data_IF_091599628581
#
_entry.id   IF_091599628581
#
_cell.length_a   1.000
_cell.length_b   1.000
_cell.length_c   1.000
_cell.angle_alpha   90.00
_cell.angle_beta   90.00
_cell.angle_gamma   90.00
#
_symmetry.space_group_name_H-M   'P 1'
#
loop_
_entity.id
_entity.type
_entity.pdbx_description
1 polymer ?
#
# COMPACT_ATOMS: atom_id res chain seq x y z
N UNK A 1 14.52 -20.91 14.85
CA UNK A 1 15.89 -20.48 15.01
C UNK A 1 16.40 -19.61 14.07
N UNK A 2 16.77 -18.11 14.77
CA UNK A 2 16.44 -17.77 15.81
C UNK A 2 15.85 -15.93 15.81
N UNK A 3 15.45 -15.60 16.91
CA UNK A 3 14.53 -14.57 17.72
C UNK A 3 15.81 -13.93 16.91
N UNK A 4 15.24 -12.90 15.99
CA UNK A 4 15.82 -11.41 15.83
C UNK A 4 14.58 -10.60 16.89
N UNK A 5 15.75 -10.45 18.13
CA UNK A 5 15.14 -9.20 18.93
C UNK A 5 14.96 -7.93 18.01
N UNK A 6 13.35 -7.62 18.42
CA UNK A 6 13.26 -6.17 17.76
C UNK A 6 14.50 -5.19 18.33
N UNK A 7 15.81 -4.98 17.42
CA UNK A 7 16.56 -4.17 17.65
C UNK A 7 15.95 -2.82 17.14
N UNK A 8 15.91 -1.77 17.95
CA UNK A 8 15.51 -0.67 17.90
C UNK A 8 16.07 0.07 16.47
N UNK A 9 15.40 0.96 16.23
CA UNK A 9 15.60 1.53 14.88
C UNK A 9 16.91 2.80 15.33
N UNK A 10 17.28 3.23 16.58
CA UNK A 10 18.32 3.80 17.25
C UNK A 10 19.42 3.29 17.08
N UNK A 11 19.01 2.00 17.79
CA UNK A 11 20.77 0.99 18.01
C UNK A 11 20.92 0.39 16.48
N UNK A 12 20.08 0.33 15.87
CA UNK A 12 20.56 0.20 14.20
C UNK A 12 21.07 1.24 13.51
N UNK A 13 20.57 2.53 13.36
CA UNK A 13 22.12 3.64 12.94
C UNK A 13 22.88 3.72 13.73
N UNK A 14 22.81 4.09 14.87
CA UNK A 14 23.97 4.61 15.82
C UNK A 14 25.03 3.44 16.07
N UNK A 15 24.47 2.18 15.82
CA UNK A 15 25.71 1.25 17.12
C UNK A 15 26.39 -0.15 16.14
N UNK A 16 25.09 -0.33 14.73
CA UNK A 16 25.51 -1.21 13.94
C UNK A 16 26.59 -0.87 13.23
N UNK A 17 27.53 -2.09 13.00
CA UNK A 17 28.55 -1.65 12.05
C UNK A 17 28.13 -1.36 10.27
N UNK A 18 28.82 -0.11 9.78
CA UNK A 18 28.46 0.01 8.45
C UNK A 18 28.51 -0.36 7.11
N UNK A 19 27.49 -1.05 6.45
CA UNK A 19 27.97 -2.12 5.28
C UNK A 19 27.04 -1.40 3.66
N UNK A 20 27.62 -2.25 2.83
CA UNK A 20 26.56 -1.57 2.02
C UNK A 20 25.38 -2.23 2.36
N UNK A 21 24.75 -2.86 2.72
CA UNK A 21 23.46 -3.44 2.99
C UNK A 21 22.81 -2.71 3.95
N UNK A 22 23.60 -1.88 5.01
CA UNK A 22 23.09 -0.86 6.04
C UNK A 22 21.92 -0.26 5.47
N UNK A 23 22.20 0.00 4.50
CA UNK A 23 21.08 1.09 3.91
C UNK A 23 19.49 0.50 3.68
N UNK A 24 19.42 -0.92 3.61
CA UNK A 24 18.41 -2.05 3.26
C UNK A 24 18.07 -2.45 4.47
N UNK A 25 18.95 -2.63 5.50
CA UNK A 25 18.45 -3.17 6.62
C UNK A 25 17.63 -1.94 7.64
N UNK A 26 18.24 -0.71 7.69
CA UNK A 26 17.91 0.53 8.13
C UNK A 26 16.35 1.17 7.59
N UNK A 27 16.16 0.66 6.12
CA UNK A 27 14.64 0.54 5.62
C UNK A 27 14.05 -0.25 6.01
N UNK A 28 14.18 -1.95 6.06
CA UNK A 28 13.76 -2.84 7.16
C UNK A 28 12.94 -2.86 8.06
N UNK A 29 13.88 -1.58 8.67
CA UNK A 29 13.63 -1.78 10.21
C UNK A 29 12.44 -0.41 10.58
N UNK A 30 12.29 0.24 9.51
CA UNK A 30 11.52 0.97 9.43
C UNK A 30 9.58 0.02 9.24
N UNK A 31 9.50 0.54 10.59
CA UNK A 31 7.87 -0.78 10.25
C UNK A 31 6.51 0.16 10.66
N UNK A 32 6.74 1.54 11.29
CA UNK A 32 5.58 2.14 11.25
C UNK A 32 5.91 4.03 10.78
N UNK A 33 5.13 4.13 10.27
CA UNK A 33 5.90 5.89 9.15
C UNK A 33 5.81 6.86 9.87
N UNK A 34 5.00 7.09 11.04
CA UNK A 34 4.87 7.92 11.95
C UNK A 34 5.74 8.01 13.04
N UNK A 35 6.18 6.82 14.02
CA UNK A 35 6.75 6.49 15.20
C UNK A 35 8.27 6.23 14.49
N UNK A 36 8.53 6.11 13.45
CA UNK A 36 9.53 5.98 12.73
C UNK A 36 10.33 6.92 12.76
N UNK A 37 9.43 7.70 11.65
CA UNK A 37 9.79 9.69 11.26
C UNK A 37 9.72 10.30 12.87
N UNK A 38 9.35 10.23 13.64
CA UNK A 38 9.79 10.81 14.81
C UNK A 38 11.30 10.48 15.59
N UNK A 39 11.48 9.07 15.43
CA UNK A 39 12.44 8.55 15.68
C UNK A 39 13.98 8.94 15.01
N UNK A 40 13.54 8.85 13.83
CA UNK A 40 14.39 9.68 12.82
C UNK A 40 15.08 10.93 13.04
N UNK A 41 13.77 11.63 13.02
CA UNK A 41 14.33 12.92 13.49
C UNK A 41 15.01 12.88 14.53
N UNK A 42 14.79 12.46 16.17
CA UNK A 42 15.33 12.62 16.92
C UNK A 42 17.24 11.93 16.87
N UNK A 43 17.30 10.77 16.02
CA UNK A 43 18.43 10.12 15.24
C UNK A 43 19.19 10.88 14.92
N UNK A 44 18.82 11.95 14.10
CA UNK A 44 19.23 12.96 12.88
C UNK A 44 20.25 13.80 13.56
N UNK A 45 19.62 14.04 14.84
CA UNK A 45 21.21 15.45 15.89
C UNK A 45 21.76 14.61 16.43
N UNK A 46 21.64 13.07 16.85
CA UNK A 46 23.40 12.45 17.64
C UNK A 46 23.90 12.00 16.45
N UNK A 47 23.35 11.86 14.93
CA UNK A 47 24.18 11.24 13.93
C UNK A 47 25.24 11.95 13.58
N UNK A 48 26.64 11.81 13.60
CA UNK A 48 27.98 12.40 13.25
C UNK A 48 28.65 11.78 12.27
N UNK A 49 28.27 10.91 11.88
CA UNK A 49 28.69 10.06 10.50
C UNK A 49 28.46 10.55 9.55
N UNK A 50 28.93 10.71 8.58
CA UNK A 50 28.09 11.56 7.19
C UNK A 50 27.23 10.64 6.35
N UNK A 51 28.10 9.25 6.45
CA UNK A 51 26.91 8.25 6.13
C UNK A 51 25.67 7.86 6.14
N UNK A 52 25.78 7.87 7.76
CA UNK A 52 24.44 7.29 8.26
C UNK A 52 23.94 8.99 8.40
N UNK A 53 24.36 9.69 8.54
CA UNK A 53 23.24 11.03 8.23
C UNK A 53 22.75 11.05 6.98
N UNK A 54 23.53 10.79 6.04
CA UNK A 54 22.69 10.90 4.71
C UNK A 54 21.67 9.37 4.42
N UNK A 55 22.06 8.63 5.06
CA UNK A 55 20.64 7.46 5.11
C UNK A 55 19.56 8.05 6.25
N UNK A 56 19.65 8.66 6.98
CA UNK A 56 18.68 8.65 8.29
C UNK A 56 17.66 10.39 6.91
N UNK A 57 18.14 11.16 6.56
CA UNK A 57 17.61 11.57 5.66
C UNK A 57 17.37 11.30 4.12
N UNK A 58 17.53 10.54 3.67
CA UNK A 58 16.93 10.00 2.59
C UNK A 58 15.35 9.21 2.94
N UNK A 59 15.13 8.86 4.08
CA UNK A 59 14.58 7.68 4.89
C UNK A 59 13.07 8.34 5.45
N UNK A 60 13.78 9.70 5.86
CA UNK A 60 12.73 10.92 6.47
C UNK A 60 12.64 11.37 5.06
N UNK A 61 12.97 11.22 3.79
CA UNK A 61 12.48 11.67 2.72
C UNK A 61 12.95 13.29 2.00
N UNK A 62 14.18 13.74 3.23
CA UNK A 62 14.93 14.80 2.92
C UNK A 62 16.05 14.68 2.03
N UNK A 63 15.66 14.12 0.28
CA UNK A 63 16.57 13.87 -0.70
C UNK A 63 17.62 14.56 -1.30
N UNK A 64 17.14 16.20 -0.90
CA UNK A 64 17.96 17.56 -1.23
C UNK A 64 19.37 17.06 -0.45
N UNK A 65 19.04 17.21 0.87
CA UNK A 65 19.86 17.20 1.73
C UNK A 65 20.71 15.70 2.04
N UNK A 66 20.13 14.54 2.00
CA UNK A 66 20.94 13.29 1.98
C UNK A 66 21.98 13.71 0.50
N UNK A 67 21.47 14.00 -0.40
CA UNK A 67 22.38 14.40 -1.57
C UNK A 67 23.75 15.13 -1.09
N UNK A 68 23.69 16.49 -1.14
CA UNK A 68 24.35 17.59 -0.23
C UNK A 68 25.53 16.52 0.46
N UNK A 69 24.56 16.25 2.09
CA UNK A 69 25.46 15.39 2.78
C UNK A 69 26.45 14.39 2.32
N UNK A 70 25.93 13.79 1.18
CA UNK A 70 26.25 12.18 1.23
C UNK A 70 27.97 12.59 -0.48
N UNK A 71 27.52 14.18 -0.85
CA UNK A 71 28.64 14.70 -1.78
C UNK A 71 29.87 15.30 -1.27
N UNK A 72 29.55 15.63 0.12
CA UNK A 72 30.28 16.27 1.04
C UNK A 72 31.59 14.36 1.23
N UNK A 73 31.09 13.86 1.07
CA UNK A 73 32.11 12.92 1.43
C UNK A 73 32.33 11.78 0.48
N UNK A 74 32.78 12.44 -0.56
CA UNK A 74 33.11 11.25 -2.14
C UNK A 74 34.61 10.38 -1.70
N UNK A 75 34.90 10.82 -0.49
CA UNK A 75 36.10 9.76 -0.36
C UNK A 75 35.90 8.31 0.61
N UNK A 76 34.49 8.12 1.20
CA UNK A 76 34.05 7.05 1.83
C UNK A 76 33.33 6.39 0.25
N UNK A 77 33.47 5.33 -0.26
CA UNK A 77 32.94 4.30 -0.48
C UNK A 77 31.50 3.88 -0.47
N UNK A 78 30.59 4.07 0.94
CA UNK A 78 29.59 3.61 1.03
C UNK A 78 28.59 5.19 0.25
N UNK A 79 29.29 6.29 1.12
CA UNK A 79 29.09 7.51 0.48
C UNK A 79 28.57 7.57 -0.89
N UNK A 80 29.46 7.13 -1.65
CA UNK A 80 29.34 6.82 -3.51
C UNK A 80 28.48 6.49 -3.94
N UNK A 81 28.23 5.31 -3.70
CA UNK A 81 27.34 4.19 -3.55
C UNK A 81 25.80 4.68 -3.53
N UNK A 82 25.48 4.81 -2.12
CA UNK A 82 24.38 5.75 -2.12
C UNK A 82 23.81 6.76 -3.03
N UNK A 83 25.11 7.95 -2.60
CA UNK A 83 24.60 8.97 -3.78
C UNK A 83 24.61 8.72 -5.22
N UNK A 84 25.13 7.50 -5.55
CA UNK A 84 24.75 6.67 -6.84
C UNK A 84 23.48 6.17 -7.57
N UNK A 85 23.22 5.80 -6.31
CA UNK A 85 21.53 4.88 -6.33
C UNK A 85 20.86 5.84 -6.38
N UNK A 86 20.56 7.08 -5.57
CA UNK A 86 19.83 8.23 -5.24
C UNK A 86 19.85 9.17 -6.55
N UNK A 87 21.04 9.00 -7.11
CA UNK A 87 21.45 10.19 -8.95
C UNK A 87 20.40 9.22 -9.85
N UNK A 88 20.65 7.87 -9.77
CA UNK A 88 20.03 6.91 -10.39
C UNK A 88 18.17 6.84 -10.38
N UNK A 89 17.86 7.00 -9.52
CA UNK A 89 16.51 7.11 -9.05
C UNK A 89 15.76 8.25 -9.40
N UNK A 90 16.32 9.53 -9.23
CA UNK A 90 16.00 10.79 -9.92
C UNK A 90 16.13 11.06 -11.47
N UNK A 91 16.42 9.87 -12.14
CA UNK A 91 17.16 9.76 -13.64
C UNK A 91 18.12 10.87 -14.32
N UNK A 92 19.45 11.23 -12.94
CA UNK A 92 20.62 11.93 -12.63
C UNK A 92 21.44 11.54 -13.29
N UNK A 93 21.22 10.46 -14.46
CA UNK A 93 22.19 9.16 -14.78
C UNK A 93 23.67 9.65 -15.16
N UNK A 94 23.71 11.13 -16.44
CA UNK A 94 25.35 11.11 -16.16
C UNK A 94 26.23 11.90 -14.75
N UNK A 95 25.65 12.95 -13.63
CA UNK A 95 25.86 12.67 -12.36
C UNK A 95 26.39 11.51 -11.69
N UNK A 96 25.52 10.58 -11.89
CA UNK A 96 25.36 8.68 -11.46
C UNK A 96 26.81 8.64 -11.93
N UNK A 97 26.83 8.47 -13.03
CA UNK A 97 28.42 8.26 -13.46
C UNK A 97 29.41 8.61 -13.49
N UNK A 98 29.48 10.05 -13.53
CA UNK A 98 30.92 10.62 -12.75
C UNK A 98 31.13 10.29 -11.27
N UNK A 99 29.93 10.41 -10.29
CA UNK A 99 30.52 9.75 -9.04
C UNK A 99 30.75 8.23 -8.90
N UNK A 100 30.45 7.45 -9.77
CA UNK A 100 30.78 5.82 -9.43
C UNK A 100 31.41 5.54 -10.38
N UNK A 101 31.79 6.77 -10.95
CA UNK A 101 33.75 6.07 -12.16
C UNK A 101 34.48 6.53 -10.80
N UNK A 102 34.47 7.51 -10.12
CA UNK A 102 35.44 7.82 -9.40
C UNK A 102 34.93 7.06 -8.26
N UNK A 103 34.40 6.78 -7.46
CA UNK A 103 34.08 5.60 -6.70
C UNK A 103 34.77 4.00 -7.41
N UNK A 104 34.31 3.39 -8.54
CA UNK A 104 35.56 2.94 -8.80
C UNK A 104 36.52 2.21 -9.12
N UNK A 105 36.91 3.56 -9.86
CA UNK A 105 38.60 3.73 -9.51
C UNK A 105 39.31 3.97 -8.07
N UNK A 106 38.43 4.30 -7.24
CA UNK A 106 39.01 4.19 -5.84
C UNK A 106 39.33 2.24 -5.45
N UNK A 107 37.81 1.90 -5.87
CA UNK A 107 37.32 0.55 -5.05
C UNK A 107 38.30 -0.64 -5.30
N UNK A 108 37.88 -0.50 -6.68
CA UNK A 108 37.70 -1.54 -7.87
C UNK A 108 37.01 -2.33 -7.55
N UNK A 109 37.18 -3.84 -7.84
CA UNK A 109 36.69 -5.25 -7.62
C UNK A 109 36.36 -5.59 -6.48
N UNK A 110 36.91 -4.16 -5.34
CA UNK A 110 37.08 -4.73 -3.58
C UNK A 110 35.41 -4.53 -3.23
N UNK A 111 34.78 -3.77 -3.75
CA UNK A 111 33.22 -3.70 -3.89
C UNK A 111 32.33 -3.76 -5.16
N UNK A 112 31.85 -4.58 -5.42
CA UNK A 112 31.05 -4.78 -6.77
C UNK A 112 29.90 -3.98 -6.87
N UNK A 113 29.70 -3.77 -5.89
CA UNK A 113 27.89 -3.49 -5.73
C UNK A 113 27.80 -1.73 -6.47
N UNK A 114 29.31 -1.40 -6.54
CA UNK A 114 29.61 -0.22 -6.67
C UNK A 114 29.93 -0.10 -8.28
N UNK A 115 30.66 -0.90 -8.79
CA UNK A 115 30.43 -1.46 -10.07
C UNK A 115 29.29 -1.59 -10.37
N UNK A 116 28.61 -2.20 -10.10
CA UNK A 116 27.04 -2.62 -10.73
C UNK A 116 26.27 -1.39 -10.55
N UNK A 117 26.21 -0.53 -10.06
CA UNK A 117 25.25 0.72 -9.91
C UNK A 117 25.99 1.41 -11.29
N UNK A 118 27.81 1.86 -11.53
CA UNK A 118 28.18 1.82 -12.75
C UNK A 118 27.84 1.17 -13.89
N UNK A 119 27.55 0.02 -13.87
CA UNK A 119 27.15 -0.56 -14.93
C UNK A 119 25.73 0.01 -15.67
N UNK A 120 24.59 -0.06 -14.57
CA UNK A 120 23.27 0.38 -14.57
C UNK A 120 23.41 2.41 -15.30
N UNK A 121 24.72 2.87 -14.40
CA UNK A 121 24.76 4.55 -15.39
C UNK A 121 25.51 4.43 -16.46
N UNK A 122 26.32 3.27 -17.11
CA UNK A 122 26.53 2.95 -18.49
C UNK A 122 25.83 3.07 -19.71
N UNK A 123 24.61 2.11 -19.31
CA UNK A 123 23.79 1.38 -19.75
C UNK A 123 22.44 3.01 -20.05
N UNK A 124 22.33 3.45 -19.25
CA UNK A 124 21.66 4.68 -18.97
C UNK A 124 22.14 5.78 -20.14
N UNK A 125 23.31 5.62 -20.11
CA UNK A 125 24.14 6.76 -21.11
C UNK A 125 24.46 6.09 -22.38
N UNK A 126 24.16 5.07 -22.80
CA UNK A 126 23.96 4.39 -24.06
C UNK A 126 25.45 3.66 -24.34
N UNK A 127 26.52 3.27 -23.19
CA UNK A 127 28.14 3.22 -23.37
C UNK A 127 27.61 1.29 -22.97
N UNK A 128 27.18 1.18 -24.50
CA UNK A 128 26.49 -0.31 -24.18
C UNK A 128 27.60 -1.42 -23.83
N UNK A 129 29.19 -1.13 -24.66
CA UNK A 129 30.19 -1.54 -24.53
C UNK A 129 31.05 -1.57 -23.35
N UNK A 130 31.61 -0.96 -22.68
CA UNK A 130 31.59 -0.34 -21.66
C UNK A 130 30.96 -1.19 -20.77
N UNK A 131 29.86 -1.02 -20.18
CA UNK A 131 28.90 -1.68 -19.38
C UNK A 131 28.94 -3.41 -19.49
N UNK A 132 29.07 -3.75 -20.67
CA UNK A 132 29.28 -5.34 -21.03
C UNK A 132 30.94 -5.78 -20.31
N UNK A 133 31.39 -4.90 -21.08
CA UNK A 133 33.06 -5.43 -20.58
C UNK A 133 32.82 -5.38 -18.65
N UNK A 134 32.66 -4.31 -18.27
CA UNK A 134 32.60 -4.14 -16.74
C UNK A 134 31.52 -5.31 -16.20
N UNK A 135 30.27 -5.53 -16.62
CA UNK A 135 29.34 -6.70 -16.08
C UNK A 135 30.49 -8.01 -16.17
N UNK A 136 31.01 -8.58 -17.32
CA UNK A 136 31.76 -9.84 -17.29
C UNK A 136 33.17 -9.78 -16.10
N UNK A 137 33.31 -8.57 -15.78
CA UNK A 137 34.38 -8.82 -14.72
C UNK A 137 34.31 -8.76 -13.84
N UNK A 138 32.70 -8.59 -12.89
CA UNK A 138 31.69 -8.80 -11.86
C UNK A 138 31.20 -9.99 -11.98
N UNK A 139 31.85 -10.97 -10.89
CA UNK A 139 31.70 -12.12 -10.88
C UNK A 139 30.28 -12.41 -10.39
N UNK A 140 29.64 -13.28 -11.17
CA UNK A 140 28.37 -13.93 -11.11
C UNK A 140 27.94 -14.53 -9.76
N UNK A 141 28.80 -14.70 -8.72
CA UNK A 141 28.43 -14.92 -7.43
C UNK A 141 28.48 -13.97 -6.38
N UNK A 142 28.57 -12.48 -6.99
CA UNK A 142 28.65 -11.32 -5.79
C UNK A 142 27.06 -11.24 -5.43
N UNK A 143 26.41 -11.04 -6.87
CA UNK A 143 24.55 -10.62 -6.52
C UNK A 143 23.89 -10.91 -7.52
N UNK A 144 23.51 -12.13 -7.59
CA UNK A 144 22.74 -12.82 -8.73
C UNK A 144 21.66 -11.96 -8.82
N UNK A 145 20.70 -11.81 -8.27
CA UNK A 145 19.84 -10.79 -8.41
C UNK A 145 19.75 -9.49 -9.41
N UNK A 146 20.99 -8.48 -9.03
CA UNK A 146 21.24 -7.50 -9.13
C UNK A 146 22.44 -8.27 -10.82
N UNK A 147 22.78 -8.31 -10.84
CA UNK A 147 23.23 -9.39 -11.69
C UNK A 147 21.73 -9.69 -13.28
N UNK A 148 21.30 -9.99 -13.26
CA UNK A 148 19.69 -10.46 -13.57
C UNK A 148 19.21 -9.19 -14.01
N UNK A 149 19.23 -8.25 -13.29
CA UNK A 149 18.61 -6.92 -13.16
C UNK A 149 19.41 -6.30 -14.39
N UNK A 150 20.73 -6.52 -14.26
CA UNK A 150 21.43 -5.33 -15.16
C UNK A 150 21.95 -6.42 -16.66
N UNK A 151 20.97 -7.38 -16.75
CA UNK A 151 20.98 -8.07 -18.04
C UNK A 151 19.70 -7.99 -18.65
N UNK A 152 19.31 -7.47 -17.58
CA UNK A 152 17.27 -7.19 -18.09
C UNK A 152 17.27 -6.20 -18.35
N UNK A 153 18.61 -4.45 -18.27
CA UNK A 153 18.40 -3.50 -18.97
C UNK A 153 19.27 -3.89 -19.97
N UNK A 154 20.40 -4.39 -20.20
CA UNK A 154 20.86 -4.64 -21.51
C UNK A 154 19.97 -5.29 -22.55
N UNK A 155 18.74 -6.85 -22.29
CA UNK A 155 18.37 -7.16 -23.30
C UNK A 155 17.05 -5.88 -23.70
N UNK A 156 16.66 -5.20 -22.77
CA UNK A 156 15.52 -3.98 -22.77
C UNK A 156 16.30 -2.98 -24.16
N UNK A 157 17.79 -2.66 -23.84
CA UNK A 157 18.43 -1.68 -24.80
C UNK A 157 18.78 -2.17 -26.23
N UNK A 158 18.62 -3.45 -25.72
CA UNK A 158 18.64 -4.32 -27.35
C UNK A 158 16.89 -4.66 -28.09
N UNK A 159 16.19 -4.57 -27.53
CA UNK A 159 14.83 -4.92 -27.93
C UNK A 159 14.26 -6.37 -27.66
N UNK A 160 15.19 -6.93 -27.07
CA UNK A 160 15.20 -8.46 -26.87
C UNK A 160 13.94 -8.55 -25.59
N UNK A 161 12.34 -8.60 -26.17
CA UNK A 161 11.25 -7.98 -24.32
C UNK A 161 11.56 -9.38 -23.54
N UNK A 162 11.54 -10.71 -24.53
CA UNK A 162 11.46 -11.97 -24.17
C UNK A 162 12.55 -12.02 -22.47
N UNK A 163 13.65 -11.99 -23.16
CA UNK A 163 14.76 -12.23 -22.30
C UNK A 163 14.84 -10.88 -21.24
N UNK A 164 14.33 -9.66 -21.32
CA UNK A 164 14.52 -8.39 -20.71
C UNK A 164 13.12 -9.71 -19.51
N UNK A 165 12.30 -9.49 -20.04
CA UNK A 165 11.26 -10.29 -19.00
C UNK A 165 11.80 -11.39 -18.12
N UNK A 166 12.31 -12.30 -18.44
CA UNK A 166 13.31 -13.48 -17.79
C UNK A 166 13.91 -13.04 -16.61
N UNK A 167 14.83 -11.90 -17.05
CA UNK A 167 16.14 -11.25 -16.29
C UNK A 167 15.09 -10.35 -15.23
N UNK A 168 14.56 -9.56 -15.92
CA UNK A 168 14.03 -8.90 -14.53
C UNK A 168 12.98 -9.85 -13.33
N UNK A 169 12.62 -10.72 -13.72
CA UNK A 169 11.10 -11.86 -13.09
C UNK A 169 12.81 -12.57 -12.06
N UNK A 170 13.77 -13.31 -13.10
CA UNK A 170 14.86 -13.96 -11.98
C UNK A 170 15.35 -12.82 -10.83
N UNK A 171 15.58 -11.45 -11.09
CA UNK A 171 16.04 -10.29 -10.15
C UNK A 171 14.79 -10.07 -9.20
N UNK A 172 13.59 -10.01 -9.65
CA UNK A 172 12.44 -10.09 -8.72
C UNK A 172 11.98 -11.05 -7.95
N UNK A 173 12.50 -12.25 -8.15
CA UNK A 173 12.44 -13.69 -7.36
C UNK A 173 13.54 -13.71 -6.53
N UNK A 174 14.85 -12.89 -7.37
CA UNK A 174 15.88 -13.91 -5.98
C UNK A 174 15.90 -12.24 -4.60
N UNK A 175 15.35 -11.12 -4.71
CA UNK A 175 15.08 -10.17 -4.43
C UNK A 175 13.69 -9.22 -4.14
N UNK A 176 12.52 -9.89 -3.36
CA UNK A 176 11.42 -9.54 -3.44
C UNK A 176 10.99 -8.20 -3.08
N UNK A 177 12.26 -7.81 -2.46
CA UNK A 177 11.85 -6.55 -1.10
C UNK A 177 12.60 -5.42 -2.46
N UNK A 178 13.30 -5.71 -3.11
CA UNK A 178 14.40 -4.35 -3.85
C UNK A 178 12.74 -3.74 -5.19
N UNK A 179 12.38 -2.61 -4.50
CA UNK A 179 11.70 -1.92 -5.57
C UNK A 179 11.81 -1.40 -6.92
N UNK A 180 12.73 -1.33 -7.43
CA UNK A 180 13.92 -0.88 -8.18
C UNK A 180 13.65 -2.68 -9.47
N UNK A 181 13.45 -3.61 -9.31
CA UNK A 181 13.34 -4.56 -9.76
C UNK A 181 12.14 -4.68 -10.29
N UNK A 182 11.02 -4.94 -9.59
CA UNK A 182 9.30 -4.73 -9.49
C UNK A 182 8.97 -3.33 -10.27
N UNK A 183 9.33 -2.35 -10.16
CA UNK A 183 9.04 -1.26 -10.91
C UNK A 183 9.68 -1.74 -12.74
N UNK A 184 11.03 -2.03 -13.12
CA UNK A 184 11.42 -2.90 -14.25
C UNK A 184 10.10 -3.59 -14.71
N UNK A 185 10.07 -4.80 -14.26
CA UNK A 185 9.01 -5.62 -14.72
C UNK A 185 7.64 -4.80 -15.05
N UNK A 186 7.49 -4.08 -14.09
CA UNK A 186 5.82 -3.29 -13.99
C UNK A 186 5.92 -3.01 -15.50
N UNK A 187 7.00 -1.96 -15.82
CA UNK A 187 7.31 -0.96 -16.77
C UNK A 187 7.41 -1.80 -18.00
N UNK A 188 8.22 -3.12 -18.22
CA UNK A 188 8.30 -3.85 -19.10
C UNK A 188 7.38 -4.49 -19.66
N UNK A 189 5.88 -5.04 -18.58
CA UNK A 189 4.83 -5.48 -18.53
C UNK A 189 3.80 -4.29 -19.31
N UNK A 190 4.16 -3.42 -18.99
CA UNK A 190 3.12 -2.10 -19.62
C UNK A 190 3.11 -1.66 -20.85
N UNK A 191 4.81 -1.09 -20.81
CA UNK A 191 5.22 -0.93 -22.27
C UNK A 191 4.68 -2.15 -23.85
N UNK A 192 4.15 -3.34 -23.46
CA UNK A 192 4.42 -4.15 -24.18
C UNK A 192 2.64 -4.93 -24.16
N UNK A 193 2.19 -4.11 -23.10
CA UNK A 193 0.57 -4.57 -23.05
C UNK A 193 0.06 -5.87 -22.20
N UNK A 194 0.86 -6.10 -21.65
CA UNK A 194 0.18 -6.76 -20.22
C UNK A 194 0.01 -6.01 -19.35
N UNK A 195 -1.31 -5.12 -19.13
CA UNK A 195 -1.43 -4.16 -18.42
C UNK A 195 -1.94 -5.02 -17.11
N UNK A 196 -2.17 -5.91 -16.33
CA UNK A 196 -2.78 -6.68 -15.39
C UNK A 196 -1.44 -7.29 -14.58
N UNK A 197 -0.41 -7.83 -15.40
CA UNK A 197 0.92 -8.28 -14.56
C UNK A 197 1.62 -6.69 -14.14
N UNK A 198 1.55 -5.44 -14.97
CA UNK A 198 1.94 -4.25 -15.18
C UNK A 198 1.15 -3.54 -13.81
N UNK A 199 0.00 -3.94 -13.59
CA UNK A 199 -0.69 -3.33 -12.20
C UNK A 199 0.16 -4.09 -11.04
N UNK A 200 -0.04 -5.04 -10.98
CA UNK A 200 0.22 -6.38 -10.11
C UNK A 200 2.02 -5.45 -9.41
N UNK A 201 2.75 -5.53 -10.24
CA UNK A 201 3.90 -5.61 -10.23
C UNK A 201 3.75 -4.10 -9.45
N UNK A 202 3.23 -2.97 -9.98
CA UNK A 202 3.67 -1.89 -9.33
C UNK A 202 2.68 -1.40 -8.23
N UNK A 203 1.76 -2.19 -8.08
CA UNK A 203 0.78 -2.40 -6.90
C UNK A 203 2.29 -3.07 -5.39
N UNK A 204 2.71 -4.11 -5.73
CA UNK A 204 3.67 -4.31 -5.41
C UNK A 204 4.96 -3.21 -4.78
N UNK A 205 5.05 -2.37 -5.52
CA UNK A 205 5.62 -1.33 -5.02
C UNK A 205 5.16 -0.39 -4.15
N UNK A 206 4.04 0.26 -3.64
CA UNK A 206 3.78 0.54 -2.65
C UNK A 206 3.93 0.55 -1.13
N UNK A 207 4.77 -1.08 -1.11
CA UNK A 207 5.19 -1.24 0.06
C UNK A 207 7.10 -0.95 0.38
N UNK A 208 7.53 0.25 -0.88
CA UNK A 208 8.29 0.71 -0.22
C UNK A 208 8.22 1.92 0.09
N UNK A 209 9.52 1.96 1.37
CA UNK A 209 10.21 3.10 2.24
C UNK A 209 11.01 3.95 1.99
N UNK A 210 11.32 5.59 1.25
CA UNK A 210 10.52 6.04 0.91
C UNK A 210 9.46 5.68 -0.28
N UNK A 211 8.51 6.17 -0.47
CA UNK A 211 7.08 5.82 -1.74
C UNK A 211 8.19 5.87 -3.07
N UNK A 212 7.86 4.64 -3.78
CA UNK A 212 8.81 4.61 -5.27
C UNK A 212 7.71 5.36 -6.15
N UNK A 213 7.93 7.11 -6.42
CA UNK A 213 6.47 7.92 -6.77
C UNK A 213 6.45 7.83 -8.26
N UNK A 214 7.55 6.89 -9.24
CA UNK A 214 7.94 6.80 -10.64
C UNK A 214 6.70 5.51 -10.71
N UNK A 215 6.96 4.48 -10.04
CA UNK A 215 5.38 3.31 -9.62
C UNK A 215 4.14 3.70 -9.88
N UNK A 216 3.89 4.99 -8.43
CA UNK A 216 2.79 5.03 -8.33
C UNK A 216 2.21 6.03 -9.46
N UNK A 217 2.89 6.86 -10.05
CA UNK A 217 2.77 7.71 -11.35
C UNK A 217 2.01 6.66 -12.56
N UNK A 218 2.95 5.42 -12.96
CA UNK A 218 2.23 4.50 -13.87
C UNK A 218 1.07 3.86 -12.95
N UNK A 219 1.35 3.20 -12.36
CA UNK A 219 0.36 3.13 -11.57
C UNK A 219 -1.39 3.43 -11.78
N UNK A 220 -0.87 4.97 -11.81
CA UNK A 220 -2.50 6.10 -11.65
C UNK A 220 -2.45 6.15 -13.01
N UNK A 221 -1.92 6.12 -13.99
CA UNK A 221 -1.74 6.24 -15.46
C UNK A 221 -2.90 4.76 -15.87
N UNK A 222 -2.38 3.51 -15.70
CA UNK A 222 -2.71 2.18 -16.26
C UNK A 222 -4.62 2.32 -15.32
N UNK A 223 -4.56 3.02 -13.75
CA UNK A 223 -5.79 3.05 -13.70
C UNK A 223 -6.94 4.16 -14.45
N UNK A 224 -6.00 4.98 -15.13
CA UNK A 224 -6.96 6.67 -15.93
C UNK A 224 -6.58 5.51 -17.13
N UNK A 225 -6.18 5.02 -17.89
CA UNK A 225 -6.54 4.35 -18.98
C UNK A 225 -7.72 3.08 -19.10
N UNK A 226 -7.43 2.65 -17.65
CA UNK A 226 -8.90 1.54 -17.39
C UNK A 226 -10.29 2.51 -17.02
N UNK A 227 -10.48 3.88 -17.18
CA UNK A 227 -11.58 4.16 -16.32
C UNK A 227 -11.49 4.42 -15.22
N UNK A 228 -10.63 3.96 -14.13
CA UNK A 228 -11.20 3.72 -12.82
C UNK A 228 -9.81 4.89 -11.68
N UNK A 229 -10.93 6.28 -12.06
CA UNK A 229 -10.28 7.56 -12.01
C UNK A 229 -10.23 7.58 -10.23
N UNK A 230 -11.08 6.77 -9.72
CA UNK A 230 -10.61 6.91 -8.19
C UNK A 230 -9.73 6.09 -7.57
N UNK A 231 -9.29 5.21 -7.94
CA UNK A 231 -7.76 4.35 -7.53
C UNK A 231 -6.48 5.47 -9.00
N UNK A 232 -6.83 5.88 -9.49
CA UNK A 232 -5.68 6.86 -10.23
C UNK A 232 -5.33 8.08 -9.02
N UNK A 233 -6.38 8.40 -8.94
CA UNK A 233 -6.66 9.75 -7.71
C UNK A 233 -6.13 9.43 -6.37
N UNK A 234 -5.98 8.47 -6.15
CA UNK A 234 -5.46 7.59 -4.78
C UNK A 234 -4.06 7.76 -4.94
N UNK A 235 -3.83 7.29 -6.20
CA UNK A 235 -2.14 6.88 -6.50
C UNK A 235 -1.50 8.29 -6.58
N UNK A 236 -2.16 9.21 -7.10
CA UNK A 236 -1.59 10.57 -7.51
C UNK A 236 -1.18 11.42 -6.41
N UNK A 237 -2.11 11.10 -4.82
CA UNK A 237 -2.43 11.77 -3.69
C UNK A 237 -1.41 11.09 -2.99
N UNK A 238 -1.25 10.14 -3.17
CA UNK A 238 0.20 9.16 -2.53
C UNK A 238 1.33 9.57 -2.59
N UNK A 239 1.37 10.26 -3.65
CA UNK A 239 2.73 10.89 -4.22
C UNK A 239 3.07 11.91 -3.75
N UNK A 240 1.87 12.81 -3.74
CA UNK A 240 2.15 14.51 -3.14
C UNK A 240 1.74 14.42 -1.43
N UNK A 241 1.61 12.97 -0.74
CA UNK A 241 1.50 12.89 0.65
C UNK A 241 3.03 12.80 0.98
N UNK A 242 4.21 12.36 0.13
CA UNK A 242 4.74 11.94 0.22
C UNK A 242 5.96 13.22 -0.07
N UNK A 243 5.54 13.92 -1.73
CA UNK A 243 6.39 15.02 -2.10
C UNK A 243 5.35 15.66 -2.29
N UNK A 244 4.87 17.10 -1.37
CA UNK A 244 3.52 18.00 -2.49
C UNK A 244 4.15 18.55 -3.18
N UNK A 245 5.49 18.78 -3.34
CA UNK A 245 6.02 19.74 -4.82
C UNK A 245 6.18 18.91 -6.00
N UNK A 246 5.85 17.45 -5.83
CA UNK A 246 6.08 16.85 -7.26
C UNK A 246 5.07 17.63 -8.71
N UNK A 247 5.83 18.05 -8.91
CA UNK A 247 4.81 18.46 -9.98
C UNK A 247 4.02 17.73 -11.21
N UNK A 248 4.39 16.48 -11.42
CA UNK A 248 3.79 15.37 -12.59
C UNK A 248 2.42 14.89 -11.71
N UNK A 249 2.68 14.54 -10.35
CA UNK A 249 1.24 13.91 -10.22
C UNK A 249 0.30 15.49 -9.19
N UNK A 250 0.33 16.74 -9.20
CA UNK A 250 0.17 17.08 -8.85
C UNK A 250 -0.66 17.57 -10.49
N UNK A 251 -0.26 17.58 -11.13
CA UNK A 251 -0.76 17.82 -12.71
C UNK A 251 -1.78 16.26 -12.97
N UNK A 252 -1.35 15.30 -13.21
CA UNK A 252 -2.09 13.86 -13.11
C UNK A 252 -3.05 13.86 -12.22
N UNK A 253 -3.43 14.13 -11.10
CA UNK A 253 -4.38 14.54 -10.13
C UNK A 253 -5.74 15.27 -10.35
N UNK A 254 -5.06 16.59 -11.15
CA UNK A 254 -6.07 17.37 -11.27
C UNK A 254 -6.91 17.05 -12.46
N UNK A 255 -6.01 16.44 -13.89
CA UNK A 255 -6.48 15.98 -15.15
C UNK A 255 -7.77 14.65 -14.85
N UNK A 256 -7.06 13.51 -14.05
CA UNK A 256 -8.05 12.64 -13.27
C UNK A 256 -9.17 12.94 -12.95
N UNK A 257 -9.21 13.84 -11.52
CA UNK A 257 -10.25 14.39 -10.91
C UNK A 257 -11.31 15.20 -12.04
N UNK A 258 -10.90 15.80 -12.55
CA UNK A 258 -11.45 16.66 -14.06
C UNK A 258 -12.76 15.20 -15.03
N UNK A 259 -11.73 14.63 -15.14
CA UNK A 259 -12.46 13.12 -15.75
C UNK A 259 -13.34 12.64 -14.97
N UNK A 260 -13.02 12.47 -13.84
CA UNK A 260 -14.25 11.82 -12.81
C UNK A 260 -15.72 12.92 -12.99
N UNK A 261 -15.11 13.97 -13.10
CA UNK A 261 -16.12 14.71 -12.61
C UNK A 261 -16.80 15.00 -14.36
N UNK A 262 -16.18 14.78 -15.50
CA UNK A 262 -17.21 14.51 -17.12
C UNK A 262 -17.47 12.90 -16.83
N UNK A 263 -16.84 11.95 -16.54
CA UNK A 263 -17.40 10.58 -16.27
C UNK A 263 -18.34 10.47 -14.83
N UNK A 264 -19.65 11.67 -14.72
CA UNK A 264 -20.78 11.34 -13.35
C UNK A 264 -21.50 10.40 -13.55
N UNK A 265 -21.90 9.43 -13.62
CA UNK A 265 -22.69 8.23 -13.38
C UNK A 265 -23.85 8.16 -13.10
N UNK A 266 -24.65 9.08 -14.26
CA UNK A 266 -26.24 9.22 -13.46
C UNK A 266 -26.83 8.36 -12.92
N UNK A 267 -26.37 7.04 -13.06
CA UNK A 267 -26.73 5.64 -12.60
C UNK A 267 -26.83 5.73 -10.96
N UNK A 268 -25.57 5.88 -11.14
CA UNK A 268 -24.86 5.69 -9.58
C UNK A 268 -25.96 7.18 -8.82
N UNK A 269 -25.66 8.03 -9.47
CA UNK A 269 -26.98 9.25 -8.54
C UNK A 269 -28.08 9.14 -8.90
N UNK A 270 -28.50 8.67 -9.64
CA UNK A 270 -30.10 8.24 -9.45
C UNK A 270 -30.25 7.30 -8.67
N UNK A 271 -29.24 6.13 -7.87
CA UNK A 271 -29.30 5.34 -7.22
C UNK A 271 -29.02 5.68 -6.09
N UNK A 272 -28.43 6.59 -5.71
CA UNK A 272 -28.06 7.58 -4.30
C UNK A 272 -29.53 8.83 -4.36
N UNK A 273 -29.82 9.17 -5.01
CA UNK A 273 -31.13 10.00 -5.21
C UNK A 273 -32.27 9.11 -4.74
N UNK A 274 -32.38 8.14 -5.19
CA UNK A 274 -33.15 6.91 -4.86
C UNK A 274 -33.36 6.33 -3.61
N UNK A 275 -32.14 6.32 -2.73
CA UNK A 275 -31.27 5.54 -1.54
C UNK A 275 -32.56 6.55 -0.51
N UNK A 276 -31.79 8.04 -0.89
CA UNK A 276 -32.11 8.91 -0.28
C UNK A 276 -33.56 9.16 0.42
N UNK A 277 -34.56 8.86 -0.87
CA UNK A 277 -35.64 9.01 -1.22
C UNK A 277 -36.58 7.79 -0.51
N UNK A 278 -35.86 6.78 -0.51
CA UNK A 278 -36.59 5.61 0.61
C UNK A 278 -36.01 6.08 2.50
N UNK A 279 -35.22 6.40 2.80
CA UNK A 279 -34.68 6.63 4.09
C UNK A 279 -35.45 7.62 4.68
N UNK A 280 -36.49 9.16 3.82
CA UNK A 280 -37.05 10.34 3.94
C UNK A 280 -38.76 9.07 4.25
N UNK A 281 -38.64 7.58 3.88
CA UNK A 281 -40.24 7.37 4.13
C UNK A 281 -40.59 6.92 5.83
N UNK A 282 -41.42 7.68 6.42
CA UNK A 282 -41.91 7.85 7.48
C UNK A 282 -42.38 6.31 8.24
N UNK A 283 -41.56 5.74 9.35
CA UNK A 283 -42.00 4.42 9.82
C UNK A 283 -43.34 4.28 9.80
N UNK A 284 -44.22 4.90 9.85
CA UNK A 284 -45.89 4.73 9.84
C UNK A 284 -46.51 4.73 9.08
N UNK A 285 -45.87 4.40 7.90
CA UNK A 285 -46.39 3.71 6.47
C UNK A 285 -45.97 2.52 6.90
N UNK A 286 -45.44 1.83 7.32
CA UNK A 286 -44.93 0.55 7.46
C UNK A 286 -46.59 -0.05 8.70
N UNK A 287 -46.63 -1.17 8.47
CA UNK A 287 -47.95 -2.20 9.08
C UNK A 287 -47.25 -3.15 9.92
N UNK A 288 -46.76 -2.34 11.19
CA UNK A 288 -45.87 -2.68 12.26
C UNK A 288 -47.25 -3.20 12.96
N UNK A 289 -46.57 -3.95 13.87
CA UNK A 289 -47.40 -4.20 15.61
C UNK A 289 -47.73 -2.97 16.37
N UNK A 290 -48.40 -2.79 17.41
CA UNK A 290 -48.80 -1.47 18.11
C UNK A 290 -47.56 -1.67 18.96
N UNK A 291 -47.02 -2.58 19.42
CA UNK A 291 -45.69 -2.67 20.21
C UNK A 291 -44.77 -2.48 19.73
N UNK A 292 -44.29 -2.53 18.30
CA UNK A 292 -42.76 -2.02 17.39
C UNK A 292 -43.08 -0.59 17.31
N UNK A 293 -44.51 0.18 16.80
CA UNK A 293 -44.89 1.27 16.82
C UNK A 293 -44.72 2.38 17.85
N UNK A 294 -45.39 1.73 19.40
CA UNK A 294 -45.09 2.75 20.13
C UNK A 294 -43.73 2.52 20.51
N UNK A 295 -42.71 1.41 20.61
CA UNK A 295 -41.40 1.60 21.08
C UNK A 295 -40.85 2.17 19.78
N UNK A 296 -40.73 2.10 18.74
CA UNK A 296 -40.02 3.19 17.58
C UNK A 296 -40.33 4.65 17.84
N UNK A 297 -41.61 4.76 18.59
CA UNK A 297 -41.90 6.18 18.60
C UNK A 297 -41.00 6.70 19.77
N UNK A 298 -41.25 5.82 21.04
CA UNK A 298 -40.65 6.64 22.11
C UNK A 298 -38.97 6.96 21.66
N UNK A 299 -38.72 6.53 21.05
CA UNK A 299 -37.19 5.94 20.62
C UNK A 299 -36.95 7.05 20.05
N UNK A 300 -37.55 8.13 19.40
CA UNK A 300 -37.37 9.23 18.49
C UNK A 300 -36.97 8.87 17.20
N UNK A 301 -37.62 7.59 16.42
CA UNK A 301 -37.20 6.97 15.42
C UNK A 301 -38.62 7.04 14.51
N UNK A 302 -38.44 8.15 13.28
CA UNK A 302 -39.63 8.54 12.72
C UNK A 302 -39.51 8.41 11.31
N UNK A 303 -38.18 7.91 10.72
CA UNK A 303 -38.03 7.72 9.28
C UNK A 303 -37.38 6.27 9.41
N UNK A 304 -37.40 5.74 7.88
CA UNK A 304 -36.35 4.65 7.62
C UNK A 304 -34.78 5.32 7.89
N UNK A 305 -34.38 6.19 7.89
CA UNK A 305 -33.42 6.58 8.08
C UNK A 305 -33.04 6.67 9.13
N UNK A 306 -33.43 6.86 10.43
CA UNK A 306 -33.49 6.71 11.63
C UNK A 306 -33.07 5.40 12.12
N UNK A 307 -34.54 4.94 11.58
CA UNK A 307 -34.03 3.37 11.98
C UNK A 307 -32.88 2.32 11.62
N UNK A 308 -32.42 2.76 10.46
CA UNK A 308 -31.11 2.54 9.69
C UNK A 308 -30.10 3.01 10.47
N UNK A 309 -30.05 3.75 10.95
CA UNK A 309 -28.89 4.39 11.97
C UNK A 309 -28.80 3.83 13.11
N UNK A 310 -29.94 3.26 13.43
CA UNK A 310 -30.06 2.47 15.02
C UNK A 310 -29.15 0.65 14.50
N UNK A 311 -28.68 0.34 15.91
CA UNK A 311 -27.86 -1.09 15.54
C UNK A 311 -29.31 -1.97 16.31
N UNK A 312 -28.82 -3.22 15.92
CA UNK A 312 -30.06 -4.50 16.18
C UNK A 312 -29.35 -4.64 18.16
N UNK A 313 -28.84 -4.58 18.83
CA UNK A 313 -28.45 -4.42 19.81
C UNK A 313 -29.24 -2.98 20.42
N UNK A 314 -28.98 -1.76 20.37
CA UNK A 314 -29.28 -0.78 20.52
C UNK A 314 -30.87 -1.03 20.86
N UNK A 315 -31.82 -1.66 19.58
CA UNK A 315 -32.76 -1.81 19.85
C UNK A 315 -33.75 -2.58 20.46
N UNK A 316 -33.10 -4.05 20.92
CA UNK A 316 -33.28 -4.60 21.97
C UNK A 316 -33.01 -4.54 23.11
N UNK A 317 -31.92 -3.41 23.26
CA UNK A 317 -31.98 -2.70 24.78
C UNK A 317 -32.80 -2.34 25.43
N UNK A 318 -34.05 -1.57 24.37
CA UNK A 318 -35.23 -0.89 24.84
C UNK A 318 -35.95 -1.77 25.57
N UNK A 319 -36.71 -1.15 26.86
CA UNK A 319 -38.03 -1.37 27.72
C UNK A 319 -39.26 -2.16 26.95
N UNK A 320 -39.26 -2.88 26.57
CA UNK A 320 -40.50 -3.70 26.12
C UNK A 320 -40.49 -4.06 24.27
N UNK A 321 -38.94 -4.10 23.51
CA UNK A 321 -38.21 -4.27 22.02
C UNK A 321 -37.94 -5.82 22.65
N UNK A 322 -38.28 -6.41 21.37
CA UNK A 322 -38.17 -7.84 21.86
C UNK A 322 -38.31 -8.26 20.54
N UNK A 323 -37.66 -9.53 20.37
CA UNK A 323 -37.41 -10.43 18.83
C UNK A 323 -38.57 -10.34 17.78
N UNK A 324 -39.43 -10.60 18.39
CA UNK A 324 -40.60 -10.57 17.33
C UNK A 324 -40.72 -8.93 16.54
N UNK A 325 -40.62 -7.96 17.67
CA UNK A 325 -40.67 -7.07 16.71
C UNK A 325 -39.13 -6.17 16.04
N UNK A 326 -37.95 -7.49 16.23
CA UNK A 326 -37.16 -7.07 15.90
C UNK A 326 -37.30 -7.68 14.36
N UNK A 327 -37.88 -8.80 14.12
CA UNK A 327 -38.15 -9.83 13.15
C UNK A 327 -38.88 -9.02 12.31
N UNK A 328 -40.30 -8.12 12.48
CA UNK A 328 -41.03 -7.45 11.74
C UNK A 328 -40.62 -5.90 11.09
N UNK A 329 -39.61 -5.29 12.02
CA UNK A 329 -38.34 -4.19 11.38
C UNK A 329 -37.27 -4.95 10.13
N UNK A 330 -36.83 -6.23 10.24
CA UNK A 330 -36.26 -6.67 9.36
C UNK A 330 -36.63 -7.02 8.09
N UNK A 331 -38.38 -7.71 8.34
CA UNK A 331 -38.54 -7.78 7.39
C UNK A 331 -39.41 -6.49 6.46
N UNK A 332 -39.35 -5.46 6.74
CA UNK A 332 -39.45 -4.40 6.34
C UNK A 332 -38.51 -3.83 5.71
N UNK A 333 -37.20 -3.72 6.65
CA UNK A 333 -35.93 -3.38 6.05
C UNK A 333 -35.86 -4.05 4.19
N UNK A 334 -36.21 -5.73 4.35
CA UNK A 334 -35.24 -6.45 3.37
C UNK A 334 -36.16 -6.06 2.28
N UNK A 335 -37.90 -5.95 2.48
CA UNK A 335 -38.26 -5.26 1.64
C UNK A 335 -38.17 -3.81 0.68
N UNK A 336 -37.24 -2.91 1.27
CA UNK A 336 -36.59 -1.77 0.35
C UNK A 336 -35.20 -1.90 0.46
N UNK A 337 -34.73 -3.37 0.58
CA UNK A 337 -33.24 -3.38 0.32
C UNK A 337 -32.07 -2.65 1.22
N UNK A 338 -32.73 -2.45 2.59
CA UNK A 338 -32.06 -2.00 3.48
C UNK A 338 -31.24 -2.80 4.63
N UNK A 339 -30.62 -2.03 5.97
CA UNK A 339 -30.17 -3.00 6.62
C UNK A 339 -29.99 -2.15 7.91
N UNK A 340 -30.80 -2.34 9.19
CA UNK A 340 -30.11 -1.91 10.44
C UNK A 340 -28.78 -1.74 10.82
N UNK A 341 -27.79 -0.73 11.09
CA UNK A 341 -27.12 -0.14 11.49
C UNK A 341 -26.13 0.59 9.95
N UNK A 342 -26.53 0.84 8.59
CA UNK A 342 -26.37 0.82 7.82
C UNK A 342 -26.33 2.71 7.33
N UNK A 343 -26.92 3.25 8.32
CA UNK A 343 -27.13 4.47 8.61
C UNK A 343 -25.88 5.13 9.30
N UNK A 344 -25.31 4.58 10.20
CA UNK A 344 -24.26 4.71 10.97
C UNK A 344 -22.71 4.87 9.91
N UNK A 345 -23.55 4.08 8.83
CA UNK A 345 -22.14 3.91 7.66
C UNK A 345 -22.45 4.43 6.79
N UNK A 346 -21.97 6.01 6.79
CA UNK A 346 -21.60 6.68 6.14
C UNK A 346 -20.68 5.51 5.52
N UNK A 347 -20.42 5.27 3.99
CA UNK A 347 -19.21 4.65 3.55
C UNK A 347 -18.36 5.05 3.04
N UNK A 348 -18.35 6.37 3.65
CA UNK A 348 -17.29 7.66 3.85
C UNK A 348 -16.37 7.61 4.62
N UNK A 349 -17.13 7.48 6.14
CA UNK A 349 -16.73 7.94 7.27
C UNK A 349 -15.69 6.78 7.92
N UNK A 350 -16.23 5.43 7.45
CA UNK A 350 -15.31 4.35 7.99
C UNK A 350 -14.40 4.07 7.62
N UNK A 351 -14.02 4.48 6.53
CA UNK A 351 -12.68 4.78 5.72
C UNK A 351 -12.13 5.99 5.98
N UNK A 352 -12.60 7.11 6.71
CA UNK A 352 -11.77 8.16 7.33
C UNK A 352 -11.53 8.29 8.63
N UNK A 353 -12.37 6.99 9.39
CA UNK A 353 -11.54 6.92 10.66
C UNK A 353 -10.92 5.77 11.09
N UNK A 354 -10.26 4.72 10.59
CA UNK A 354 -9.40 3.84 10.12
C UNK A 354 -8.09 4.66 9.76
N UNK A 355 -7.17 4.71 11.28
CA UNK A 355 -5.69 4.91 10.98
C UNK A 355 -5.10 4.58 9.38
N UNK A 356 -4.25 5.85 8.94
CA UNK A 356 -3.86 5.61 8.06
C UNK A 356 -2.83 3.99 7.61
N UNK A 357 -2.56 3.01 8.48
CA UNK A 357 -1.99 2.40 8.50
C UNK A 357 -2.95 0.96 8.43
N UNK A 358 -3.87 1.02 8.77
CA UNK A 358 -5.47 0.00 8.93
C UNK A 358 -5.61 0.30 7.38
N UNK A 359 -5.52 1.23 6.64
CA UNK A 359 -6.39 1.24 5.35
C UNK A 359 -5.26 0.23 4.64
N UNK A 360 -4.13 0.04 4.83
CA UNK A 360 -3.22 -0.14 3.97
C UNK A 360 -3.98 -1.80 4.12
N UNK A 361 -4.20 -2.33 5.64
CA UNK A 361 -4.42 -3.60 5.16
C UNK A 361 -6.05 -4.10 4.79
N UNK A 362 -6.65 -3.29 4.14
CA UNK A 362 -8.34 -3.66 3.69
C UNK A 362 -8.16 -4.66 2.46
N UNK A 363 -6.86 -4.43 2.02
CA UNK A 363 -7.10 -4.75 0.40
C UNK A 363 -6.39 -6.04 0.25
N UNK A 364 -5.73 -6.81 1.57
CA UNK A 364 -5.18 -7.66 1.64
C UNK A 364 -6.10 -9.00 1.71
N UNK A 365 -5.81 -10.73 1.33
CA UNK A 365 -6.69 -10.98 1.20
C UNK A 365 -7.15 -11.90 2.90
N UNK A 366 -7.93 -12.03 3.41
CA UNK A 366 -8.52 -12.88 4.59
C UNK A 366 -7.33 -14.07 4.39
N UNK A 367 -7.24 -15.21 3.74
CA UNK A 367 -5.67 -15.90 3.62
C UNK A 367 -4.73 -15.46 4.61
N UNK A 368 -4.32 -14.39 4.61
CA UNK A 368 -3.26 -13.78 5.65
C UNK A 368 -3.75 -13.72 6.87
N UNK A 369 -5.04 -13.57 6.96
CA UNK A 369 -5.25 -13.85 8.73
C UNK A 369 -4.75 -15.08 9.49
N UNK A 370 -4.24 -16.41 8.72
CA UNK A 370 -4.01 -17.83 9.38
C UNK A 370 -5.15 -18.23 10.11
N UNK A 371 -6.50 -17.82 9.46
CA UNK A 371 -7.97 -18.41 10.44
C UNK A 371 -7.57 -19.97 10.61
N UNK A 372 -8.22 -20.40 11.35
CA UNK A 372 -8.85 -21.71 11.09
C UNK A 372 -9.54 -22.63 10.03
N UNK A 373 -9.22 -23.59 9.62
CA UNK A 373 -10.27 -24.42 8.26
C UNK A 373 -11.52 -24.10 8.61
N UNK A 374 -11.91 -23.81 9.33
CA UNK A 374 -13.37 -23.58 10.03
C UNK A 374 -13.73 -22.57 9.70
N UNK A 375 -13.01 -21.43 10.10
CA UNK A 375 -13.22 -19.78 9.63
C UNK A 375 -13.13 -19.50 8.25
N UNK A 376 -11.73 -20.16 7.78
CA UNK A 376 -11.46 -20.03 6.17
C UNK A 376 -13.43 -20.62 5.41
N UNK A 377 -13.77 -21.77 5.59
CA UNK A 377 -14.50 -22.05 5.08
C UNK A 377 -16.10 -21.40 5.08
N UNK A 378 -16.15 -20.79 6.21
CA UNK A 378 -17.04 -19.75 6.07
C UNK A 378 -16.72 -18.46 5.40
N UNK A 379 -15.50 -17.62 4.99
CA UNK A 379 -15.20 -16.44 4.30
C UNK A 379 -15.13 -17.29 3.14
N UNK A 380 -15.13 -18.68 2.72
CA UNK A 380 -14.86 -18.60 1.26
C UNK A 380 -16.80 -18.93 0.87
N UNK A 381 -17.50 -19.63 1.58
CA UNK A 381 -18.88 -19.48 1.71
C UNK A 381 -19.41 -18.60 1.36
N UNK A 382 -19.20 -16.84 2.27
CA UNK A 382 -20.15 -15.67 2.08
C UNK A 382 -18.99 -14.62 1.06
N UNK A 383 -18.32 -15.64 0.30
CA UNK A 383 -17.18 -14.78 -0.48
C UNK A 383 -16.44 -13.78 -0.37
N UNK A 384 -16.05 -13.68 0.80
CA UNK A 384 -15.39 -13.16 1.67
C UNK A 384 -13.79 -13.14 1.01
N UNK A 385 -13.34 -12.13 -0.09
CA UNK A 385 -12.00 -12.20 -0.39
C UNK A 385 -10.60 -11.40 0.35
N UNK A 386 -11.36 -10.27 0.55
CA UNK A 386 -10.26 -9.77 1.22
C UNK A 386 -10.32 -8.93 2.64
N UNK A 387 -9.91 -8.78 3.70
CA UNK A 387 -10.19 -7.84 5.00
C UNK A 387 -11.30 -6.79 4.88
N UNK A 388 -11.09 -6.09 3.76
CA UNK A 388 -11.86 -4.79 3.75
C UNK A 388 -13.51 -5.74 3.60
N UNK A 389 -13.59 -6.61 2.37
CA UNK A 389 -14.84 -7.69 2.55
C UNK A 389 -15.25 -8.13 3.71
N UNK A 390 -14.27 -8.22 4.47
CA UNK A 390 -14.56 -9.26 5.92
C UNK A 390 -14.98 -7.87 6.96
N UNK A 391 -14.69 -6.87 6.96
CA UNK A 391 -15.12 -6.02 8.02
C UNK A 391 -16.41 -5.17 7.23
N UNK A 392 -16.71 -5.36 6.17
CA UNK A 392 -18.11 -4.61 5.97
C UNK A 392 -18.89 -5.89 6.33
N UNK A 393 -18.61 -7.24 6.84
CA UNK A 393 -19.56 -8.19 7.52
C UNK A 393 -19.84 -7.92 9.30
N UNK A 394 -21.22 -8.48 9.84
CA UNK A 394 -21.51 -8.19 11.25
C UNK A 394 -21.05 -9.59 11.69
N UNK A 395 -20.75 -9.29 13.12
CA UNK A 395 -20.55 -10.77 13.82
C UNK A 395 -21.32 -11.99 14.11
N UNK A 396 -22.68 -11.44 14.52
CA UNK A 396 -23.97 -11.94 13.99
C UNK A 396 -24.17 -12.61 12.54
N UNK A 397 -24.12 -12.16 11.66
CA UNK A 397 -24.24 -13.09 10.20
C UNK A 397 -22.95 -13.75 9.94
N UNK A 398 -21.74 -13.57 10.74
CA UNK A 398 -20.50 -15.01 10.91
C UNK A 398 -20.90 -15.60 11.63
N UNK A 399 -21.45 -15.18 13.01
CA UNK A 399 -22.20 -16.67 13.60
C UNK A 399 -23.41 -17.14 13.14
N UNK A 400 -24.45 -16.94 12.57
CA UNK A 400 -24.98 -17.34 11.99
C UNK A 400 -24.90 -18.58 10.20
N UNK A 401 -23.82 -18.43 10.19
CA UNK A 401 -23.50 -19.67 9.63
C UNK A 401 -22.97 -21.01 10.22
N UNK A 402 -23.59 -21.80 9.14
CA UNK A 402 -23.65 -23.36 9.17
C UNK A 402 -21.94 -24.04 9.77
N UNK A 403 -21.48 -23.84 10.78
CA UNK A 403 -20.45 -24.46 11.65
C UNK A 403 -19.43 -22.94 11.84
N UNK A 404 -20.26 -22.09 12.40
CA UNK A 404 -19.26 -21.16 12.43
C UNK A 404 -19.61 -20.96 14.05
N UNK A 405 -19.13 -20.38 14.91
CA UNK A 405 -19.36 -20.62 16.79
C UNK A 405 -18.45 -19.54 17.13
N UNK A 406 -19.20 -19.17 18.33
CA UNK A 406 -18.68 -17.89 19.25
C UNK A 406 -17.16 -18.30 18.92
N UNK A 407 -16.27 -19.32 19.16
CA UNK A 407 -15.14 -19.63 18.85
C UNK A 407 -14.59 -19.48 17.57
N UNK A 408 -15.23 -19.45 16.71
CA UNK A 408 -14.41 -18.93 15.48
C UNK A 408 -14.76 -17.34 15.56
N UNK A 409 -15.24 -16.82 15.80
CA UNK A 409 -15.57 -15.22 16.04
C UNK A 409 -14.54 -14.54 16.81
N UNK A 410 -14.88 -14.94 17.87
CA UNK A 410 -13.25 -14.65 18.91
C UNK A 410 -12.21 -14.72 18.22
N UNK A 411 -11.74 -16.08 17.39
CA UNK A 411 -10.82 -15.74 16.24
C UNK A 411 -10.16 -14.89 15.88
N UNK A 412 -11.23 -14.58 14.43
CA UNK A 412 -11.33 -13.56 13.53
C UNK A 412 -11.09 -12.39 14.66
N UNK A 413 -12.29 -11.82 15.62
CA UNK A 413 -11.88 -10.77 16.10
C UNK A 413 -10.59 -10.29 16.43
N UNK A 414 -9.51 -11.47 17.13
CA UNK A 414 -8.23 -11.22 17.78
C UNK A 414 -7.57 -11.20 16.49
N UNK A 415 -7.79 -11.93 15.38
CA UNK A 415 -6.57 -11.82 14.36
C UNK A 415 -6.88 -10.51 13.37
N UNK A 416 -7.51 -9.82 14.10
CA UNK A 416 -7.93 -8.71 13.14
C UNK A 416 -7.49 -7.09 14.46
N UNK A 417 -7.86 -7.60 15.87
CA UNK A 417 -7.35 -6.58 16.70
C UNK A 417 -6.11 -6.87 16.66
N UNK A 418 -5.41 -7.58 16.65
CA UNK A 418 -3.31 -7.91 16.45
C UNK A 418 -3.03 -7.03 15.24
N UNK A 419 -4.27 -6.77 14.21
CA UNK A 419 -3.38 -6.02 12.71
C UNK A 419 -4.22 -4.31 13.42
N UNK A 420 -4.33 -4.31 14.30
CA UNK A 420 -5.26 -2.70 14.36
C UNK A 420 -6.49 -2.54 13.75
N UNK A 421 -7.40 -3.80 13.34
CA UNK A 421 -8.98 -3.45 12.87
C UNK A 421 -9.93 -4.22 13.58
N UNK A 422 -11.40 -3.58 13.88
CA UNK A 422 -11.88 -4.31 14.94
C UNK A 422 -12.95 -4.79 13.55
N UNK A 423 -13.39 -5.89 13.87
CA UNK A 423 -14.68 -6.05 13.12
C UNK A 423 -15.98 -5.40 13.39
N UNK A 424 -16.57 -4.34 12.65
CA UNK A 424 -17.75 -3.98 13.28
C UNK A 424 -18.86 -4.26 14.08
N UNK A 425 -18.67 -3.93 15.73
CA UNK A 425 -19.78 -4.28 16.12
C UNK A 425 -20.85 -4.05 16.18
N UNK A 426 -21.56 -5.59 16.06
CA UNK A 426 -23.34 -5.34 15.97
C UNK A 426 -23.90 -4.28 16.10
#
# INVERSE_FOLDING_TARGET
MDAMSEISLRDLVLTRETSVDFYHETRQGVTSRREAIDELEVILDDVTDPFRRGVVLDLLGRREEARETLFGCKDNILCMHLLGKLLLEEGSSKKALKVLEAGWKNCGAGEPRVGMLLCEALILEDKIEEAKTLLGSLQVQDDQPRISYLNGLLHQHEGDYQDALESYSTAAEGNPDETRFLFRLGYMHSLYGDEEKAIEAYRMCQRSTPLYAHAMINLGVLYEDAERFEEAITCYRMVLLSNPDHARARLYLRDASASQSMYYDRDKDKDNVRKQQVLQIPVTEFELSVRSRNCLQKMGIHTLGDLVSKSEPELLSYKNFGETSLQEIRKILNQKKLRLGEGTRSDETFMLSIDGEAASLLGEPVSLLELSSRSQRCMDRLGIETISDLMQRNELELVSQKNFGVTSLNEVKRKLSDRGLNLANG
#
